data_IF_167185978017
#
_entry.id   IF_167185978017
#
_cell.length_a   1.000
_cell.length_b   1.000
_cell.length_c   1.000
_cell.angle_alpha   90.00
_cell.angle_beta   90.00
_cell.angle_gamma   90.00
#
_symmetry.space_group_name_H-M   'P 1'
#
loop_
_entity.id
_entity.type
_entity.pdbx_description
1 polymer ?
#
# COMPACT_ATOMS: atom_id res chain seq x y z
N UNK A 1 -73.47 33.20 117.38
CA UNK A 1 -74.47 34.00 117.50
C UNK A 1 -73.34 35.33 116.86
N UNK A 2 -74.07 36.43 115.99
CA UNK A 2 -73.75 37.50 116.81
C UNK A 2 -74.74 38.01 117.95
N UNK A 3 -73.63 39.05 118.82
CA UNK A 3 -74.13 39.69 119.91
C UNK A 3 -75.42 40.19 119.95
N UNK A 4 -76.24 40.48 120.94
CA UNK A 4 -76.52 40.30 122.44
C UNK A 4 -77.58 40.70 122.77
N UNK A 5 -77.80 40.21 124.11
CA UNK A 5 -79.20 40.29 124.88
C UNK A 5 -79.19 42.06 125.48
N UNK A 6 -80.41 42.25 125.67
CA UNK A 6 -81.06 43.31 126.19
C UNK A 6 -81.52 43.46 127.90
N UNK A 7 -81.60 44.59 128.28
CA UNK A 7 -81.43 45.37 129.90
C UNK A 7 -82.64 44.58 130.67
N UNK A 8 -82.36 44.96 131.97
CA UNK A 8 -82.69 44.33 133.26
C UNK A 8 -84.36 44.89 133.59
N UNK A 9 -84.53 44.44 134.55
CA UNK A 9 -86.32 44.14 135.02
C UNK A 9 -86.99 45.42 135.62
N UNK A 10 -88.46 45.06 136.01
CA UNK A 10 -89.41 45.79 136.81
C UNK A 10 -89.27 45.26 138.30
N UNK A 11 -89.50 46.58 139.74
CA UNK A 11 -90.39 46.64 140.42
C UNK A 11 -90.42 45.52 141.64
N UNK A 12 -90.86 45.89 142.66
CA UNK A 12 -91.91 45.68 143.39
C UNK A 12 -92.07 46.05 144.66
N UNK A 13 -93.23 47.03 145.47
CA UNK A 13 -93.95 46.72 146.62
C UNK A 13 -93.49 46.71 148.15
N UNK A 14 -94.23 47.28 149.01
CA UNK A 14 -95.27 47.96 149.37
C UNK A 14 -96.24 47.38 150.68
N UNK A 15 -97.11 47.99 150.89
CA UNK A 15 -98.65 47.65 151.74
C UNK A 15 -99.50 47.98 151.36
N UNK A 16 -100.55 47.98 151.87
CA UNK A 16 -100.90 46.91 153.46
C UNK A 16 -102.44 46.35 153.04
N UNK A 17 -103.25 46.24 154.57
CA UNK A 17 -104.71 45.40 154.55
C UNK A 17 -105.04 43.99 154.33
N UNK A 18 -106.05 43.54 155.22
CA UNK A 18 -106.31 42.05 154.64
C UNK A 18 -107.84 41.93 154.07
N UNK A 19 -108.01 40.73 153.11
CA UNK A 19 -109.08 40.61 152.98
C UNK A 19 -108.94 39.08 152.50
N UNK A 20 -109.93 38.19 153.21
CA UNK A 20 -109.89 36.92 152.94
C UNK A 20 -110.15 36.23 151.23
N UNK A 21 -109.91 37.34 150.44
CA UNK A 21 -110.04 36.55 148.71
C UNK A 21 -108.78 36.11 148.38
N UNK A 22 -107.47 36.71 148.96
CA UNK A 22 -106.38 36.58 148.29
C UNK A 22 -105.58 35.03 148.07
N UNK A 23 -105.78 34.18 148.75
CA UNK A 23 -105.63 32.48 148.82
C UNK A 23 -106.33 31.61 147.94
N UNK A 24 -107.27 32.10 147.62
CA UNK A 24 -107.95 31.12 146.31
C UNK A 24 -107.09 31.22 144.99
N UNK A 25 -106.91 32.38 144.91
CA UNK A 25 -105.89 32.73 143.40
C UNK A 25 -104.90 32.23 143.57
N UNK A 26 -104.09 31.65 144.54
CA UNK A 26 -102.88 31.16 144.47
C UNK A 26 -103.19 29.63 144.13
N UNK A 27 -104.00 28.93 144.79
CA UNK A 27 -104.08 27.63 144.29
C UNK A 27 -104.09 27.31 142.99
N UNK A 28 -105.51 28.24 141.98
CA UNK A 28 -105.48 27.83 140.97
C UNK A 28 -104.07 28.26 139.83
N UNK A 29 -103.02 29.10 140.25
CA UNK A 29 -102.03 28.82 139.67
C UNK A 29 -100.84 28.49 139.79
N UNK A 30 -100.90 27.90 140.81
CA UNK A 30 -99.65 26.32 140.96
C UNK A 30 -100.32 25.57 140.14
N UNK A 31 -101.78 25.13 140.45
CA UNK A 31 -101.93 23.96 139.23
C UNK A 31 -101.77 24.03 138.21
N UNK A 32 -102.17 25.33 137.66
CA UNK A 32 -101.80 25.44 136.08
C UNK A 32 -100.23 25.47 135.39
N UNK A 33 -99.37 25.56 136.47
CA UNK A 33 -98.32 26.01 136.79
C UNK A 33 -97.36 24.47 136.11
N UNK A 34 -97.90 23.34 137.05
CA UNK A 34 -97.53 22.06 136.90
C UNK A 34 -97.97 21.60 135.62
N UNK A 35 -98.81 21.66 135.12
CA UNK A 35 -99.90 21.35 133.91
C UNK A 35 -98.85 21.82 132.90
N UNK A 36 -98.31 22.52 132.67
CA UNK A 36 -97.44 23.49 131.54
C UNK A 36 -96.12 22.89 131.77
N UNK A 37 -95.30 22.39 132.48
CA UNK A 37 -94.01 21.66 132.91
C UNK A 37 -94.51 20.41 132.20
N UNK A 38 -95.24 19.54 132.31
CA UNK A 38 -95.57 18.19 132.15
C UNK A 38 -95.34 18.15 130.32
N UNK A 39 -96.56 19.05 129.70
CA UNK A 39 -96.82 19.37 128.46
C UNK A 39 -95.03 19.59 127.92
N UNK A 40 -94.47 20.53 128.50
CA UNK A 40 -93.10 21.01 127.52
C UNK A 40 -92.20 19.56 128.04
N UNK A 41 -92.33 18.74 129.13
CA UNK A 41 -91.62 17.70 129.01
C UNK A 41 -91.82 16.40 128.13
N UNK A 42 -93.11 16.26 128.08
CA UNK A 42 -93.34 15.05 126.97
C UNK A 42 -92.82 15.57 125.53
N UNK A 43 -93.63 16.83 124.84
CA UNK A 43 -93.03 17.20 123.46
C UNK A 43 -91.34 17.18 123.10
N UNK A 44 -90.28 17.33 124.07
CA UNK A 44 -88.79 17.26 124.01
C UNK A 44 -89.03 15.79 124.03
N UNK A 45 -89.17 14.57 124.44
CA UNK A 45 -88.81 13.47 124.38
C UNK A 45 -89.63 12.92 122.80
N UNK A 46 -90.52 13.58 122.03
CA UNK A 46 -90.66 13.20 120.92
C UNK A 46 -90.36 13.32 119.94
N UNK A 47 -89.34 14.54 120.47
CA UNK A 47 -89.27 15.92 118.89
C UNK A 47 -87.33 14.85 119.02
N UNK A 48 -86.67 14.45 120.04
CA UNK A 48 -85.51 14.29 120.23
C UNK A 48 -85.37 12.42 120.69
N UNK A 49 -86.15 11.59 120.90
CA UNK A 49 -86.17 9.97 121.20
C UNK A 49 -85.81 9.44 119.53
N UNK A 50 -86.03 9.64 118.64
CA UNK A 50 -86.15 8.96 117.66
C UNK A 50 -85.06 8.83 116.28
N UNK A 51 -83.84 9.63 116.56
CA UNK A 51 -82.82 10.27 115.60
C UNK A 51 -81.98 9.14 115.25
N UNK A 52 -82.21 8.18 116.14
CA UNK A 52 -80.87 6.74 116.16
C UNK A 52 -80.84 5.63 115.02
N UNK A 53 -82.15 5.13 114.72
CA UNK A 53 -82.19 4.54 114.21
C UNK A 53 -82.50 4.66 112.13
N UNK A 54 -82.54 5.67 111.55
CA UNK A 54 -82.40 6.10 110.13
C UNK A 54 -81.39 6.80 110.04
N UNK A 55 -80.05 7.41 110.79
CA UNK A 55 -78.98 7.34 110.41
C UNK A 55 -77.88 6.65 110.13
N UNK A 56 -78.20 5.57 110.61
CA UNK A 56 -77.28 4.42 110.78
C UNK A 56 -77.77 3.35 109.39
N UNK A 57 -78.99 3.16 109.08
CA UNK A 57 -79.76 2.63 107.79
C UNK A 57 -79.37 3.15 106.48
N UNK A 58 -79.22 4.36 106.67
CA UNK A 58 -78.64 5.32 105.50
C UNK A 58 -77.28 4.76 104.99
N UNK A 59 -76.54 4.89 106.05
CA UNK A 59 -74.87 5.14 106.51
C UNK A 59 -74.73 3.59 105.57
N UNK A 60 -75.40 2.44 105.86
CA UNK A 60 -75.35 0.93 105.21
C UNK A 60 -75.68 1.10 103.81
N UNK A 61 -76.28 1.83 103.57
CA UNK A 61 -77.30 1.61 102.23
C UNK A 61 -75.99 2.41 101.18
N UNK A 62 -75.50 3.83 101.73
CA UNK A 62 -74.12 3.99 101.39
C UNK A 62 -73.06 3.52 100.90
N UNK A 63 -72.63 2.88 101.78
CA UNK A 63 -71.65 2.06 102.18
C UNK A 63 -71.69 0.74 100.65
N UNK A 64 -72.28 0.39 101.01
CA UNK A 64 -72.78 -0.76 99.71
C UNK A 64 -72.85 -0.09 98.28
N UNK A 65 -73.34 1.60 98.44
CA UNK A 65 -73.14 1.59 96.87
C UNK A 65 -71.95 2.39 96.71
N UNK A 66 -71.16 2.73 97.68
CA UNK A 66 -69.65 3.28 97.57
C UNK A 66 -68.74 1.66 96.81
N UNK A 67 -69.32 0.82 97.87
CA UNK A 67 -68.42 -0.94 97.19
C UNK A 67 -68.92 -1.41 95.56
N UNK A 68 -69.76 -1.10 95.40
CA UNK A 68 -70.74 -1.23 93.92
C UNK A 68 -70.09 -0.37 93.24
N UNK A 69 -69.77 0.73 92.97
CA UNK A 69 -69.14 2.06 92.25
C UNK A 69 -67.67 1.69 92.88
N UNK A 70 -67.07 1.03 93.46
CA UNK A 70 -66.08 1.20 93.72
C UNK A 70 -65.16 -0.12 92.56
N UNK A 71 -66.08 -1.16 93.04
CA UNK A 71 -65.77 -2.71 92.43
C UNK A 71 -65.78 -2.38 90.71
N UNK A 72 -67.03 -1.75 90.23
CA UNK A 72 -67.55 -1.34 89.24
C UNK A 72 -66.25 -0.54 88.81
N UNK A 73 -65.80 0.56 89.35
CA UNK A 73 -64.26 1.34 88.91
C UNK A 73 -62.77 0.64 88.87
N UNK A 74 -63.10 -0.43 89.83
CA UNK A 74 -61.90 -1.41 89.65
C UNK A 74 -61.95 -2.33 88.65
N UNK A 75 -63.25 -2.96 88.31
CA UNK A 75 -63.24 -3.55 86.73
C UNK A 75 -63.46 -3.14 85.75
N UNK A 76 -63.51 -1.78 85.56
CA UNK A 76 -63.37 -0.23 84.26
C UNK A 76 -61.72 -0.17 84.62
N UNK A 77 -61.36 -0.22 85.15
CA UNK A 77 -59.36 -0.12 85.23
C UNK A 77 -58.72 -1.34 85.05
N UNK A 78 -59.41 -2.25 85.44
CA UNK A 78 -58.65 -3.39 85.13
C UNK A 78 -59.12 -3.67 83.40
N UNK A 79 -59.81 -3.39 83.02
CA UNK A 79 -60.62 -3.90 81.46
C UNK A 79 -59.89 -2.67 80.54
N UNK A 80 -59.63 -1.29 81.28
CA UNK A 80 -59.13 -0.37 80.32
C UNK A 80 -57.39 -0.54 80.37
N UNK A 81 -56.95 -1.21 81.30
CA UNK A 81 -55.27 -1.44 81.51
C UNK A 81 -55.05 -3.10 80.24
N UNK A 82 -56.28 -3.66 80.01
CA UNK A 82 -56.02 -4.95 79.28
C UNK A 82 -56.32 -4.18 78.03
N UNK A 83 -57.06 -3.00 77.65
CA UNK A 83 -57.34 -2.96 76.87
C UNK A 83 -56.00 -1.86 76.21
N UNK A 84 -55.46 -1.33 77.13
CA UNK A 84 -53.94 -0.25 76.84
C UNK A 84 -53.05 -1.35 76.38
N UNK A 85 -52.70 -2.40 76.73
CA UNK A 85 -51.74 -3.12 76.99
C UNK A 85 -52.05 -4.13 75.42
N UNK A 86 -52.95 -4.60 75.41
CA UNK A 86 -53.34 -4.86 73.69
C UNK A 86 -53.37 -3.93 72.59
N UNK A 87 -53.90 -3.12 72.43
CA UNK A 87 -53.54 -1.37 71.71
C UNK A 87 -51.91 -1.39 71.88
N UNK A 88 -50.88 -1.07 72.74
CA UNK A 88 -49.88 -1.06 72.81
C UNK A 88 -49.42 -2.43 72.00
N UNK A 89 -49.37 -3.88 71.92
CA UNK A 89 -48.76 -4.60 71.49
C UNK A 89 -49.28 -4.82 70.07
N UNK A 90 -50.66 -4.17 69.57
CA UNK A 90 -50.81 -4.19 67.98
C UNK A 90 -50.00 -2.79 67.77
N UNK A 91 -49.65 -1.60 68.33
CA UNK A 91 -49.25 -0.68 67.99
C UNK A 91 -47.66 -1.12 67.23
N UNK A 92 -46.76 -2.05 68.18
CA UNK A 92 -45.52 -2.64 68.19
C UNK A 92 -45.87 -3.69 66.52
N UNK A 93 -46.35 -4.41 66.81
CA UNK A 93 -47.06 -5.30 65.86
C UNK A 93 -46.92 -4.39 64.38
N UNK A 94 -48.05 -3.23 64.50
CA UNK A 94 -47.54 -2.30 63.30
C UNK A 94 -46.55 -1.97 62.70
N UNK A 95 -45.59 -1.03 63.82
CA UNK A 95 -44.59 -0.77 63.76
C UNK A 95 -43.52 -1.83 63.13
N UNK A 96 -43.87 -3.12 63.78
CA UNK A 96 -42.98 -4.10 63.07
C UNK A 96 -43.18 -4.44 61.75
N UNK A 97 -44.28 -4.99 61.19
CA UNK A 97 -44.70 -4.76 60.12
C UNK A 97 -44.40 -3.95 59.20
N UNK A 98 -44.66 -2.55 59.52
CA UNK A 98 -44.15 -1.53 58.96
C UNK A 98 -42.48 -1.33 58.34
N UNK A 99 -41.95 -2.00 59.75
CA UNK A 99 -40.30 -1.18 59.37
C UNK A 99 -39.95 -2.48 58.39
N UNK A 100 -40.89 -3.76 58.00
CA UNK A 100 -40.52 -4.62 57.35
C UNK A 100 -40.66 -4.59 55.88
N UNK A 101 -42.13 -3.93 55.85
CA UNK A 101 -42.53 -3.38 54.75
C UNK A 101 -41.63 -2.52 54.25
N UNK A 102 -40.93 -1.45 54.71
CA UNK A 102 -40.04 -0.56 54.33
C UNK A 102 -38.82 -1.25 54.09
N UNK A 103 -37.71 -2.61 54.86
CA UNK A 103 -36.87 -3.06 54.47
C UNK A 103 -37.06 -3.78 53.29
N UNK A 104 -38.48 -4.60 53.00
CA UNK A 104 -38.78 -4.89 51.81
C UNK A 104 -39.03 -4.49 50.64
N UNK A 105 -39.29 -3.06 50.60
CA UNK A 105 -39.66 -2.10 49.58
C UNK A 105 -37.58 -1.81 48.96
N UNK A 106 -36.88 -1.32 50.16
CA UNK A 106 -35.21 -1.48 49.58
C UNK A 106 -34.54 -2.46 49.43
N UNK A 107 -35.09 -3.86 49.80
CA UNK A 107 -34.45 -4.52 48.77
C UNK A 107 -34.79 -4.78 47.70
N UNK A 108 -36.34 -4.83 47.32
CA UNK A 108 -36.83 -4.72 45.98
C UNK A 108 -36.35 -3.68 45.15
N UNK A 109 -36.22 -2.30 45.55
CA UNK A 109 -35.96 -1.69 44.81
C UNK A 109 -33.93 -1.51 44.29
N UNK A 110 -33.20 -2.30 45.17
CA UNK A 110 -31.86 -2.71 45.17
C UNK A 110 -32.45 -3.59 44.06
N UNK A 111 -32.25 -5.37 44.28
CA UNK A 111 -32.82 -5.93 43.12
C UNK A 111 -33.24 -5.37 42.01
N UNK A 112 -34.17 -4.32 41.49
CA UNK A 112 -34.73 -3.71 40.26
C UNK A 112 -33.22 -3.26 39.78
N UNK A 113 -32.53 -2.51 41.24
CA UNK A 113 -31.04 -2.02 40.07
C UNK A 113 -29.82 -2.51 39.66
N UNK A 114 -29.58 -4.09 40.40
CA UNK A 114 -28.77 -4.82 40.07
C UNK A 114 -29.44 -5.44 38.82
N UNK A 115 -30.95 -5.72 38.17
CA UNK A 115 -31.21 -5.94 37.23
C UNK A 115 -31.38 -5.23 36.42
N UNK A 116 -31.61 -4.09 36.49
CA UNK A 116 -31.05 -2.73 35.42
C UNK A 116 -29.59 -3.18 34.86
N UNK A 117 -28.95 -2.35 35.79
CA UNK A 117 -27.58 -2.88 36.10
C UNK A 117 -27.02 -3.84 35.24
N UNK A 118 -27.02 -5.13 35.40
CA UNK A 118 -27.23 -6.72 34.68
C UNK A 118 -27.59 -6.66 32.98
N UNK A 119 -28.79 -6.13 33.07
CA UNK A 119 -29.55 -6.04 31.61
C UNK A 119 -28.63 -4.76 30.86
N UNK A 120 -28.31 -4.08 31.10
CA UNK A 120 -27.02 -2.89 30.28
C UNK A 120 -26.00 -3.73 30.22
N UNK A 121 -25.44 -4.25 31.07
CA UNK A 121 -23.74 -5.08 30.80
C UNK A 121 -24.51 -5.77 29.77
N UNK A 122 -25.38 -6.80 30.05
CA UNK A 122 -26.01 -7.93 28.69
C UNK A 122 -25.81 -7.46 27.39
N UNK A 123 -26.62 -6.06 27.15
CA UNK A 123 -26.08 -4.89 25.74
C UNK A 123 -25.19 -5.22 25.41
N UNK A 124 -24.46 -4.15 26.09
CA UNK A 124 -22.93 -4.08 26.26
C UNK A 124 -21.86 -5.44 25.73
N UNK A 125 -22.08 -6.68 26.61
CA UNK A 125 -21.32 -7.16 26.00
C UNK A 125 -21.95 -7.94 24.29
N UNK A 126 -23.52 -8.06 24.12
CA UNK A 126 -24.12 -8.38 23.07
C UNK A 126 -23.21 -7.53 21.65
N UNK A 127 -22.97 -5.99 22.54
CA UNK A 127 -22.40 -4.91 21.35
C UNK A 127 -20.68 -5.28 21.28
N UNK A 128 -20.26 -5.50 22.05
CA UNK A 128 -18.16 -6.20 21.74
C UNK A 128 -18.42 -7.57 21.06
N UNK A 129 -19.58 -8.75 21.25
CA UNK A 129 -19.46 -9.46 20.71
C UNK A 129 -19.51 -9.44 19.34
N UNK A 130 -20.48 -8.64 18.53
CA UNK A 130 -20.57 -8.12 17.44
C UNK A 130 -19.10 -7.58 16.64
N UNK A 131 -18.81 -6.66 17.48
CA UNK A 131 -17.94 -5.69 17.46
C UNK A 131 -16.36 -6.55 16.94
N UNK A 132 -16.03 -7.55 17.92
CA UNK A 132 -15.02 -8.69 17.99
C UNK A 132 -15.17 -9.53 16.72
N UNK A 133 -16.63 -9.95 16.58
CA UNK A 133 -16.46 -10.75 15.00
C UNK A 133 -16.45 -10.18 13.84
N UNK A 134 -16.84 -8.64 13.77
CA UNK A 134 -16.48 -7.91 12.50
C UNK A 134 -14.83 -7.91 12.70
N UNK A 135 -14.13 -6.99 13.40
CA UNK A 135 -12.77 -7.84 13.40
C UNK A 135 -11.69 -8.84 13.24
N UNK A 136 -12.19 -9.91 13.55
CA UNK A 136 -12.04 -11.26 13.28
C UNK A 136 -12.10 -11.48 11.74
N UNK A 137 -13.37 -11.08 11.11
CA UNK A 137 -13.17 -11.33 9.63
C UNK A 137 -12.76 -10.28 8.82
N UNK A 138 -12.51 -8.69 9.15
CA UNK A 138 -11.81 -8.08 8.73
C UNK A 138 -10.08 -8.43 8.68
N UNK A 139 -9.51 -9.06 10.08
CA UNK A 139 -8.25 -9.41 9.84
C UNK A 139 -8.08 -10.51 8.72
N UNK A 140 -8.89 -11.56 8.69
CA UNK A 140 -8.75 -12.54 8.44
C UNK A 140 -8.91 -12.11 6.37
N UNK A 141 -9.84 -11.62 6.05
CA UNK A 141 -9.80 -10.37 4.81
C UNK A 141 -8.88 -9.85 4.63
N UNK A 142 -8.28 -8.97 5.21
CA UNK A 142 -6.97 -8.72 4.93
C UNK A 142 -5.63 -9.56 4.74
N UNK A 143 -5.59 -10.99 5.50
CA UNK A 143 -4.68 -12.10 4.95
C UNK A 143 -4.22 -12.32 4.09
N UNK A 144 -6.00 -12.67 3.62
CA UNK A 144 -5.85 -13.47 1.98
C UNK A 144 -5.81 -12.43 0.67
N UNK A 145 -5.95 -11.38 1.24
CA UNK A 145 -5.63 -9.76 0.33
C UNK A 145 -4.35 -9.90 -0.20
N UNK A 146 -3.47 -9.97 1.04
CA UNK A 146 -2.04 -9.62 1.41
C UNK A 146 -1.37 -11.18 0.62
N UNK A 147 -2.04 -12.23 1.16
CA UNK A 147 -1.51 -13.40 0.47
C UNK A 147 -1.90 -13.63 -1.26
N UNK A 148 -3.06 -12.58 -1.65
CA UNK A 148 -3.14 -13.05 -3.14
C UNK A 148 -2.23 -11.85 -3.79
N UNK A 149 -1.96 -10.15 -3.12
CA UNK A 149 -0.94 -9.81 -4.08
C UNK A 149 0.02 -10.41 -4.13
N UNK A 150 0.49 -11.15 -3.18
CA UNK A 150 2.03 -11.60 -2.69
C UNK A 150 2.18 -12.52 -3.87
N UNK A 151 2.11 -13.49 -4.37
CA UNK A 151 0.97 -14.63 -5.71
C UNK A 151 1.65 -13.80 -6.91
N UNK A 152 0.85 -12.82 -6.61
CA UNK A 152 0.50 -11.52 -8.37
C UNK A 152 1.92 -11.32 -8.31
N UNK A 153 3.02 -10.34 -7.08
CA UNK A 153 4.20 -10.20 -7.01
C UNK A 153 5.44 -11.12 -7.79
N UNK A 154 5.03 -12.75 -6.97
CA UNK A 154 5.67 -13.52 -7.34
C UNK A 154 5.89 -14.17 -8.91
N UNK A 155 4.52 -14.21 -9.25
CA UNK A 155 4.42 -14.92 -10.70
C UNK A 155 5.26 -13.34 -11.68
N UNK A 156 4.81 -12.29 -11.42
CA UNK A 156 5.18 -10.86 -12.09
C UNK A 156 6.91 -10.93 -12.34
N UNK A 157 7.58 -11.05 -10.87
CA UNK A 157 8.79 -11.03 -10.98
C UNK A 157 9.17 -12.44 -11.73
N UNK A 158 8.91 -13.84 -11.51
CA UNK A 158 9.00 -14.97 -12.69
C UNK A 158 8.82 -14.29 -14.08
N UNK A 159 8.12 -13.98 -14.30
CA UNK A 159 7.71 -13.42 -15.95
C UNK A 159 8.68 -12.55 -16.67
N UNK A 160 9.09 -11.56 -15.06
CA UNK A 160 10.17 -10.27 -16.03
C UNK A 160 11.79 -10.98 -15.83
N UNK A 161 11.84 -12.15 -14.88
CA UNK A 161 13.54 -13.00 -15.06
C UNK A 161 13.14 -13.93 -16.33
N UNK A 162 12.08 -14.50 -16.79
CA UNK A 162 11.87 -15.27 -18.03
C UNK A 162 12.32 -14.14 -19.10
N UNK A 163 11.74 -12.84 -19.69
CA UNK A 163 12.20 -11.87 -20.59
C UNK A 163 13.28 -11.54 -20.37
N UNK A 164 13.73 -11.28 -19.25
CA UNK A 164 14.76 -11.00 -19.16
C UNK A 164 16.34 -12.10 -20.00
N UNK A 165 16.48 -13.15 -19.40
CA UNK A 165 17.18 -14.31 -19.75
C UNK A 165 16.82 -14.62 -21.11
N UNK A 166 15.78 -14.07 -22.34
CA UNK A 166 15.78 -14.53 -23.51
C UNK A 166 16.31 -12.85 -24.03
N UNK A 167 16.02 -11.92 -23.74
CA UNK A 167 16.59 -10.86 -24.32
C UNK A 167 17.75 -10.82 -23.98
N UNK A 168 18.75 -11.30 -23.32
CA UNK A 168 20.26 -11.65 -22.84
C UNK A 168 20.45 -12.91 -23.85
N UNK A 169 20.18 -13.86 -24.20
CA UNK A 169 20.55 -14.56 -25.21
C UNK A 169 20.04 -13.99 -26.58
N UNK A 170 18.80 -13.06 -27.09
CA UNK A 170 19.28 -12.61 -28.46
C UNK A 170 20.13 -11.48 -28.49
N UNK A 171 20.53 -10.79 -27.45
CA UNK A 171 22.02 -9.92 -27.65
C UNK A 171 23.30 -10.75 -27.70
N UNK A 172 23.03 -11.75 -27.15
CA UNK A 172 24.63 -12.61 -26.68
C UNK A 172 24.41 -13.31 -28.49
N UNK A 173 23.28 -13.55 -28.77
CA UNK A 173 23.11 -14.15 -29.96
C UNK A 173 23.34 -12.37 -31.25
N UNK A 174 22.91 -11.71 -31.62
CA UNK A 174 23.32 -10.72 -32.27
C UNK A 174 24.67 -10.03 -32.03
N UNK A 175 25.20 -10.44 -31.20
CA UNK A 175 26.62 -9.80 -31.05
C UNK A 175 27.74 -10.62 -31.85
N UNK A 176 27.38 -12.07 -31.58
CA UNK A 176 28.08 -12.92 -32.30
C UNK A 176 27.93 -13.02 -33.90
N UNK A 177 26.60 -12.47 -34.35
CA UNK A 177 26.51 -12.41 -36.04
C UNK A 177 26.97 -11.52 -36.19
N UNK A 178 27.58 -9.88 -35.46
CA UNK A 178 27.76 -8.96 -35.88
C UNK A 178 29.39 -8.38 -35.38
N UNK A 179 29.89 -9.91 -34.87
CA UNK A 179 31.34 -10.04 -34.63
C UNK A 179 31.53 -11.12 -36.14
N UNK A 180 30.93 -12.23 -36.39
CA UNK A 180 31.22 -12.78 -37.70
C UNK A 180 31.55 -11.71 -39.04
N UNK A 181 30.42 -11.33 -39.14
CA UNK A 181 30.11 -10.03 -40.14
C UNK A 181 31.55 -8.87 -40.32
N UNK A 182 31.57 -8.90 -39.15
CA UNK A 182 33.05 -7.67 -38.44
C UNK A 182 34.13 -8.45 -39.18
N UNK A 183 34.35 -9.82 -39.20
CA UNK A 183 35.49 -10.54 -39.56
C UNK A 183 35.68 -10.82 -41.28
N UNK A 184 34.48 -11.17 -41.38
CA UNK A 184 34.01 -11.61 -43.21
C UNK A 184 34.44 -10.22 -43.82
N UNK A 185 34.02 -8.77 -43.37
CA UNK A 185 34.15 -8.08 -43.57
C UNK A 185 35.74 -7.31 -44.02
N UNK A 186 36.17 -7.54 -43.02
CA UNK A 186 37.98 -6.94 -43.00
C UNK A 186 38.69 -8.33 -43.70
N UNK A 187 38.26 -9.60 -43.70
CA UNK A 187 39.11 -10.53 -44.70
C UNK A 187 38.94 -10.18 -45.97
N UNK A 188 37.44 -9.95 -46.56
CA UNK A 188 36.87 -8.91 -48.10
C UNK A 188 37.76 -7.55 -48.33
N UNK A 189 38.07 -6.83 -47.29
CA UNK A 189 38.88 -5.99 -47.70
C UNK A 189 40.13 -5.92 -47.67
N UNK A 190 40.73 -7.28 -47.00
CA UNK A 190 42.16 -7.43 -47.24
C UNK A 190 42.78 -7.65 -48.62
N UNK A 191 41.73 -9.03 -49.02
CA UNK A 191 41.48 -9.45 -50.35
C UNK A 191 41.29 -8.32 -51.22
N UNK A 192 40.66 -7.19 -51.17
CA UNK A 192 40.46 -5.86 -52.15
C UNK A 192 41.53 -4.99 -51.78
N UNK A 193 42.19 -5.06 -51.07
CA UNK A 193 43.63 -4.31 -50.76
C UNK A 193 44.77 -5.08 -51.51
N UNK A 194 45.17 -6.72 -51.51
CA UNK A 194 45.97 -7.09 -51.96
C UNK A 194 45.55 -7.39 -53.65
N UNK A 195 44.31 -7.34 -54.16
CA UNK A 195 44.26 -7.09 -55.27
C UNK A 195 44.56 -5.77 -56.02
N UNK A 196 44.28 -4.73 -55.02
CA UNK A 196 44.62 -3.13 -55.70
C UNK A 196 46.38 -3.40 -55.70
N UNK A 197 47.19 -4.08 -54.65
CA UNK A 197 48.01 -3.71 -54.55
C UNK A 197 49.42 -4.79 -55.91
N UNK A 198 48.36 -5.53 -56.51
CA UNK A 198 49.20 -6.66 -57.56
C UNK A 198 48.05 -5.75 -58.71
N UNK A 199 47.43 -5.12 -58.87
CA UNK A 199 47.15 -4.35 -59.78
C UNK A 199 47.73 -3.15 -60.59
N UNK A 200 48.28 -2.40 -59.02
CA UNK A 200 49.26 -1.48 -59.26
C UNK A 200 50.66 -1.61 -59.66
N UNK A 201 51.20 -2.64 -59.58
CA UNK A 201 52.60 -3.79 -59.57
C UNK A 201 52.25 -3.92 -61.36
N UNK A 202 51.24 -4.66 -62.09
CA UNK A 202 51.27 -4.70 -63.09
C UNK A 202 51.30 -3.48 -64.23
N UNK A 203 50.73 -2.31 -63.39
CA UNK A 203 50.70 -1.18 -64.14
C UNK A 203 51.57 -0.42 -64.57
N UNK A 204 53.01 -0.89 -63.09
CA UNK A 204 54.00 -0.23 -63.30
C UNK A 204 54.76 -0.95 -64.63
N UNK A 205 54.78 -2.12 -64.13
CA UNK A 205 55.60 -3.22 -65.08
C UNK A 205 54.85 -2.94 -66.79
N UNK A 206 53.68 -2.66 -67.14
CA UNK A 206 53.13 -2.25 -68.47
C UNK A 206 53.61 -1.14 -68.95
N UNK A 207 53.83 0.29 -68.21
CA UNK A 207 54.20 1.36 -67.97
C UNK A 207 56.06 1.38 -68.07
N UNK A 208 56.50 0.42 -67.67
CA UNK A 208 58.46 -0.45 -67.88
C UNK A 208 58.60 -0.74 -69.38
N UNK A 209 57.63 -1.49 -69.68
CA UNK A 209 57.46 -2.48 -70.87
C UNK A 209 57.08 -1.14 -72.45
N UNK A 210 56.14 -0.37 -71.66
CA UNK A 210 55.72 0.48 -72.95
C UNK A 210 56.88 1.78 -73.21
N UNK A 211 57.44 2.01 -72.48
CA UNK A 211 59.18 3.00 -72.31
C UNK A 211 59.99 2.48 -72.99
N UNK A 212 60.38 0.92 -73.08
CA UNK A 212 61.38 -0.36 -73.43
C UNK A 212 60.88 -0.14 -75.22
N UNK A 213 59.45 -0.32 -75.56
CA UNK A 213 58.88 -0.25 -76.63
C UNK A 213 59.30 0.72 -77.54
N UNK A 214 58.64 2.21 -76.80
CA UNK A 214 58.90 3.31 -77.65
C UNK A 214 60.74 3.75 -77.50
N UNK A 215 61.35 3.20 -76.83
CA UNK A 215 63.14 3.21 -77.59
C UNK A 215 63.04 2.88 -78.80
N UNK A 216 62.72 0.86 -78.37
CA UNK A 216 63.04 0.56 -79.64
C UNK A 216 62.06 1.03 -81.12
N UNK A 217 61.26 1.63 -81.06
CA UNK A 217 60.54 1.79 -82.31
C UNK A 217 61.84 3.27 -82.29
N UNK A 218 62.06 4.26 -81.72
CA UNK A 218 62.33 5.12 -81.77
C UNK A 218 63.98 4.62 -82.66
N UNK A 219 64.57 3.97 -82.15
CA UNK A 219 65.66 3.25 -82.54
C UNK A 219 65.72 2.67 -84.56
N UNK A 220 64.50 2.47 -84.54
CA UNK A 220 64.07 1.70 -85.95
C UNK A 220 63.71 2.95 -86.57
N UNK A 221 62.87 3.99 -86.37
CA UNK A 221 62.36 5.08 -86.81
C UNK A 221 64.01 6.02 -87.25
N UNK A 222 65.05 6.07 -86.75
CA UNK A 222 66.08 6.62 -86.68
C UNK A 222 67.07 5.99 -87.90
N UNK A 223 66.82 4.73 -87.84
CA UNK A 223 67.49 3.73 -88.67
C UNK A 223 66.81 3.59 -90.01
N UNK A 224 65.69 3.59 -90.16
CA UNK A 224 64.45 3.13 -91.26
C UNK A 224 63.85 4.13 -92.32
N UNK A 225 63.98 5.15 -91.22
CA UNK A 225 63.28 6.23 -92.21
C UNK A 225 64.04 6.61 -93.27
N UNK A 226 65.64 7.09 -93.23
CA UNK A 226 66.06 7.37 -94.38
C UNK A 226 66.81 7.05 -95.29
N UNK A 227 66.33 5.67 -95.39
CA UNK A 227 66.42 4.47 -96.56
C UNK A 227 65.69 4.65 -97.57
N UNK A 228 65.71 5.22 -98.85
CA UNK A 228 65.30 5.73 -100.09
C UNK A 228 65.98 4.36 -100.67
N UNK A 229 64.98 3.40 -101.36
CA UNK A 229 65.28 2.54 -102.51
C UNK A 229 65.99 2.89 -103.48
N UNK A 230 65.48 3.92 -104.33
CA UNK A 230 65.58 4.42 -105.46
C UNK A 230 67.21 4.77 -105.42
N UNK A 231 67.54 5.74 -104.67
CA UNK A 231 68.79 6.61 -103.85
C UNK A 231 69.46 5.25 -103.61
N UNK A 232 69.49 4.52 -102.90
CA UNK A 232 70.04 3.01 -102.56
C UNK A 232 70.68 2.41 -103.58
N UNK A 233 69.62 1.96 -104.71
CA UNK A 233 70.16 1.67 -105.75
C UNK A 233 71.00 2.27 -106.98
N UNK A 234 70.49 3.57 -106.66
CA UNK A 234 71.81 4.32 -107.48
C UNK A 234 72.91 4.49 -106.46
N UNK A 235 73.16 4.78 -105.56
CA UNK A 235 74.32 4.75 -104.72
C UNK A 235 75.05 3.60 -104.85
N UNK A 236 74.55 2.42 -104.88
CA UNK A 236 75.05 1.22 -105.30
C UNK A 236 75.93 1.03 -106.52
N UNK A 237 75.05 1.19 -107.40
CA UNK A 237 75.78 1.37 -108.77
C UNK A 237 76.27 2.46 -109.41
N UNK A 238 76.74 3.41 -108.84
CA UNK A 238 77.62 4.28 -108.89
C UNK A 238 78.85 4.27 -107.99
N UNK A 239 78.62 3.48 -106.89
CA UNK A 239 79.66 2.73 -106.00
C UNK A 239 80.23 1.49 -107.15
N UNK A 240 79.68 0.83 -107.65
CA UNK A 240 80.07 -0.36 -108.00
C UNK A 240 80.69 0.34 -109.47
N UNK A 241 80.43 1.47 -110.43
CA UNK A 241 80.71 1.73 -111.47
C UNK A 241 81.95 2.42 -111.49
N UNK A 242 82.06 3.14 -109.86
CA UNK A 242 83.55 4.01 -109.49
C UNK A 242 84.48 2.97 -108.46
N UNK A 243 83.90 1.39 -108.51
CA UNK A 243 85.14 0.10 -107.79
C UNK A 243 86.11 0.32 -109.34
N UNK A 244 87.33 -0.09 -108.31
CA UNK A 244 88.84 -0.49 -109.01
C UNK A 244 88.31 -1.84 -110.00
N UNK A 245 87.27 -2.57 -109.40
CA UNK A 245 86.79 -3.86 -110.28
C UNK A 245 86.21 -3.99 -111.79
N UNK A 246 85.75 -2.31 -111.39
CA UNK A 246 84.80 -2.43 -112.79
C UNK A 246 86.32 -1.82 -113.78
N UNK A 247 86.87 -0.62 -112.93
CA UNK A 247 87.80 0.03 -113.84
C UNK A 247 89.04 -1.12 -114.16
N UNK A 248 89.63 -1.91 -113.46
CA UNK A 248 90.30 -2.96 -114.07
C UNK A 248 89.45 -4.01 -115.16
N UNK A 249 88.52 -4.12 -114.82
CA UNK A 249 87.69 -5.28 -115.92
C UNK A 249 87.31 -4.50 -117.37
N UNK A 250 87.40 -3.66 -117.67
CA UNK A 250 87.54 -2.52 -118.39
C UNK A 250 88.56 -2.31 -119.31
N UNK A 251 89.64 -2.12 -118.43
CA UNK A 251 90.94 -2.27 -118.88
C UNK A 251 91.38 -3.49 -119.57
N UNK A 252 90.99 -4.33 -118.32
CA UNK A 252 91.52 -6.28 -119.19
C UNK A 252 91.20 -6.78 -120.27
N UNK A 253 89.91 -5.80 -121.17
CA UNK A 253 89.45 -6.50 -122.36
C UNK A 253 89.57 -5.48 -123.33
N UNK A 254 90.47 -4.47 -123.36
CA UNK A 254 91.23 -3.57 -124.27
C UNK A 254 92.82 -4.74 -124.08
N UNK A 255 93.18 -5.42 -123.59
CA UNK A 255 94.71 -5.50 -123.79
C UNK A 255 94.82 -7.06 -123.87
N UNK A 256 93.26 -7.71 -123.54
CA UNK A 256 93.53 -9.31 -124.00
C UNK A 256 92.26 -9.59 -124.72
N UNK A 257 92.29 -9.28 -126.29
CA UNK A 257 91.04 -9.57 -126.83
C UNK A 257 90.85 -11.01 -127.29
N UNK A 258 91.36 -12.03 -127.03
CA UNK A 258 90.85 -13.94 -126.56
C UNK A 258 90.06 -14.26 -125.55
N UNK A 259 90.60 -13.02 -124.11
CA UNK A 259 89.90 -13.39 -123.17
C UNK A 259 88.30 -13.02 -123.13
N UNK A 260 88.22 -11.62 -123.61
CA UNK A 260 86.93 -10.65 -123.77
C UNK A 260 85.37 -11.94 -123.54
N UNK A 261 85.30 -13.24 -124.43
CA UNK A 261 84.32 -13.28 -123.92
C UNK A 261 83.93 -13.46 -122.65
N UNK A 262 84.81 -14.39 -121.89
CA UNK A 262 84.72 -14.41 -120.44
C UNK A 262 85.01 -13.27 -119.68
N UNK A 263 85.65 -12.72 -119.61
CA UNK A 263 86.22 -10.89 -119.16
C UNK A 263 84.79 -10.34 -119.30
N UNK A 264 83.89 -10.71 -120.30
CA UNK A 264 82.72 -9.96 -120.37
C UNK A 264 81.43 -10.95 -119.88
N UNK A 265 81.64 -12.36 -119.74
CA UNK A 265 80.89 -12.93 -118.83
C UNK A 265 80.74 -12.36 -117.18
N UNK A 266 81.86 -12.49 -116.71
CA UNK A 266 82.37 -11.92 -115.52
C UNK A 266 81.74 -10.33 -115.26
N UNK A 267 82.06 -9.51 -115.88
CA UNK A 267 81.50 -8.22 -116.35
C UNK A 267 80.13 -8.50 -115.84
N UNK A 268 79.35 -9.29 -116.79
CA UNK A 268 77.79 -8.59 -116.53
C UNK A 268 77.47 -9.64 -115.59
N UNK A 269 78.35 -10.40 -114.94
CA UNK A 269 77.78 -11.17 -113.53
C UNK A 269 78.12 -10.11 -112.47
N UNK A 270 78.95 -9.56 -112.51
CA UNK A 270 79.35 -8.67 -111.40
C UNK A 270 78.23 -7.07 -111.91
N UNK A 271 78.29 -6.42 -112.87
CA UNK A 271 77.10 -5.70 -113.39
C UNK A 271 75.47 -6.21 -112.58
N UNK A 272 74.97 -7.31 -112.46
CA UNK A 272 73.73 -7.86 -112.28
C UNK A 272 74.39 -7.82 -110.73
N UNK A 273 75.29 -7.63 -110.17
CA UNK A 273 75.60 -7.18 -108.26
C UNK A 273 74.58 -6.73 -107.72
N UNK A 274 74.63 -5.48 -108.08
CA UNK A 274 73.83 -4.53 -107.49
C UNK A 274 72.21 -4.75 -107.85
N UNK A 275 72.04 -5.80 -108.71
CA UNK A 275 70.17 -6.03 -108.76
C UNK A 275 70.03 -6.78 -107.79
N UNK A 276 70.71 -7.92 -107.50
CA UNK A 276 70.64 -9.14 -106.54
C UNK A 276 70.30 -8.11 -105.46
N UNK A 277 71.45 -7.10 -105.07
CA UNK A 277 71.64 -7.05 -103.30
C UNK A 277 70.02 -6.10 -103.78
N UNK A 278 69.82 -4.82 -104.28
CA UNK A 278 68.48 -4.66 -104.21
C UNK A 278 67.46 -5.77 -104.58
N UNK A 279 67.22 -6.50 -105.21
CA UNK A 279 66.17 -7.68 -105.25
C UNK A 279 65.95 -8.18 -103.61
N UNK A 280 67.20 -8.19 -103.12
CA UNK A 280 67.41 -9.18 -101.47
C UNK A 280 66.54 -7.74 -100.68
N UNK A 281 67.16 -6.30 -101.18
CA UNK A 281 66.56 -5.06 -99.70
C UNK A 281 65.39 -4.99 -100.20
N UNK A 282 64.59 -5.43 -101.18
CA UNK A 282 62.86 -5.59 -101.71
C UNK A 282 62.67 -6.48 -100.66
N UNK A 283 63.29 -8.04 -100.83
CA UNK A 283 62.55 -8.97 -99.70
C UNK A 283 62.68 -8.78 -98.47
N UNK A 284 63.51 -8.28 -98.30
CA UNK A 284 63.38 -7.30 -96.65
C UNK A 284 62.16 -6.45 -95.99
N UNK A 285 62.02 -5.57 -96.92
CA UNK A 285 61.06 -4.27 -97.10
C UNK A 285 59.62 -4.92 -97.39
N UNK A 286 59.42 -5.97 -98.21
CA UNK A 286 58.22 -6.57 -98.48
C UNK A 286 58.45 -6.92 -96.85
N UNK A 287 59.12 -7.61 -96.44
CA UNK A 287 58.91 -8.46 -95.03
C UNK A 287 58.87 -7.71 -93.98
N UNK A 288 59.19 -6.52 -93.96
CA UNK A 288 59.23 -5.53 -92.81
C UNK A 288 57.75 -4.65 -92.96
N UNK A 289 56.97 -4.46 -94.40
CA UNK A 289 56.41 -4.15 -94.80
C UNK A 289 54.67 -5.16 -93.69
N UNK A 290 54.62 -6.54 -94.69
CA UNK A 290 54.42 -7.45 -93.77
C UNK A 290 54.00 -7.42 -92.68
N UNK A 291 55.29 -7.01 -91.84
CA UNK A 291 55.49 -7.22 -90.31
C UNK A 291 54.53 -5.70 -89.77
N UNK A 292 54.71 -4.18 -90.63
CA UNK A 292 53.93 -3.19 -90.25
C UNK A 292 52.55 -3.50 -90.25
N UNK A 293 51.89 -4.55 -91.44
CA UNK A 293 50.38 -4.98 -91.41
C UNK A 293 50.35 -5.41 -90.58
N UNK A 294 50.72 -6.41 -89.99
CA UNK A 294 50.46 -7.04 -88.69
C UNK A 294 50.36 -6.23 -87.47
N UNK A 295 51.80 -5.79 -86.80
CA UNK A 295 51.20 -4.72 -86.02
C UNK A 295 50.59 -3.58 -86.23
N UNK A 296 50.09 -2.77 -87.21
CA UNK A 296 48.77 -1.77 -87.12
C UNK A 296 47.39 -2.82 -87.22
N UNK A 297 47.56 -4.13 -87.58
CA UNK A 297 46.08 -4.65 -87.26
C UNK A 297 45.90 -4.78 -85.64
N UNK A 298 46.76 -6.02 -85.23
CA UNK A 298 47.45 -5.76 -83.56
C UNK A 298 46.87 -4.43 -83.14
N UNK A 299 47.66 -3.25 -83.42
CA UNK A 299 47.16 -2.26 -82.91
C UNK A 299 46.25 -1.48 -82.47
N UNK A 300 45.25 -1.81 -83.71
CA UNK A 300 43.23 -1.40 -84.09
C UNK A 300 42.79 -1.96 -83.08
N UNK A 301 42.55 -3.57 -82.93
CA UNK A 301 42.10 -4.37 -81.95
C UNK A 301 42.82 -4.02 -80.62
N UNK A 302 44.01 -3.93 -80.21
CA UNK A 302 43.86 -3.21 -79.05
C UNK A 302 43.62 -2.05 -78.30
N UNK A 303 43.42 -1.16 -78.99
CA UNK A 303 42.84 0.26 -79.52
C UNK A 303 41.26 0.20 -79.24
N UNK A 304 40.56 -0.95 -79.58
CA UNK A 304 39.35 -1.42 -79.60
C UNK A 304 38.83 -2.09 -77.68
N UNK A 305 40.04 -2.53 -77.66
CA UNK A 305 40.02 -3.65 -76.54
C UNK A 305 39.70 -2.58 -74.98
N UNK A 306 41.57 -1.49 -75.20
CA UNK A 306 41.82 -0.76 -74.43
C UNK A 306 39.72 0.03 -74.30
N UNK A 307 39.53 0.49 -75.48
CA UNK A 307 38.20 1.56 -75.27
C UNK A 307 37.21 0.97 -74.26
N UNK A 308 37.05 -0.42 -75.03
CA UNK A 308 35.85 -1.39 -74.28
C UNK A 308 36.04 -1.42 -72.44
N UNK A 309 37.55 -1.69 -71.96
CA UNK A 309 37.56 -1.52 -71.16
C UNK A 309 37.98 -0.31 -70.33
N UNK A 310 38.56 0.84 -70.87
CA UNK A 310 37.99 2.24 -70.47
C UNK A 310 36.30 2.68 -69.83
N UNK A 311 35.22 2.22 -70.96
CA UNK A 311 33.91 2.21 -70.69
C UNK A 311 33.62 1.73 -69.72
N UNK A 312 34.35 -0.02 -69.30
CA UNK A 312 33.65 -0.90 -68.25
C UNK A 312 34.50 -0.03 -66.78
N UNK A 313 35.92 0.55 -66.68
CA UNK A 313 35.93 1.46 -65.48
C UNK A 313 35.12 2.00 -65.58
N UNK A 314 34.94 2.80 -66.58
CA UNK A 314 33.91 4.55 -66.23
C UNK A 314 32.49 3.44 -65.37
N UNK A 315 31.84 2.70 -66.03
CA UNK A 315 30.57 2.00 -65.66
C UNK A 315 31.30 1.69 -64.08
N UNK A 316 32.38 1.33 -63.73
CA UNK A 316 32.60 0.47 -62.28
C UNK A 316 32.84 1.52 -61.59
N UNK A 317 33.41 2.82 -61.62
CA UNK A 317 33.34 4.10 -60.98
C UNK A 317 32.47 4.92 -60.85
N UNK A 318 31.49 4.55 -61.71
CA UNK A 318 29.63 4.94 -61.18
C UNK A 318 29.08 4.01 -60.28
N UNK A 319 29.19 3.21 -60.75
CA UNK A 319 28.62 2.02 -59.68
C UNK A 319 29.16 2.12 -58.22
N UNK A 320 30.44 2.29 -58.33
CA UNK A 320 30.90 2.47 -56.79
C UNK A 320 30.93 3.92 -56.22
N UNK A 321 30.49 4.88 -56.73
CA UNK A 321 30.81 6.06 -56.59
C UNK A 321 28.56 6.07 -55.86
N UNK A 322 27.79 5.73 -56.47
CA UNK A 322 26.35 5.24 -56.09
C UNK A 322 26.65 4.58 -54.83
N UNK A 323 27.43 3.12 -55.07
CA UNK A 323 27.48 2.23 -54.09
C UNK A 323 28.10 2.80 -52.64
N UNK A 324 29.12 3.94 -52.37
CA UNK A 324 29.58 4.50 -51.59
C UNK A 324 28.70 5.50 -50.67
N UNK A 325 27.99 6.11 -51.67
CA UNK A 325 26.95 7.16 -51.61
C UNK A 325 25.33 6.31 -50.60
N UNK A 326 25.19 5.66 -51.33
CA UNK A 326 24.13 4.31 -50.27
C UNK A 326 24.88 3.56 -49.45
N UNK A 327 25.92 3.30 -49.10
CA UNK A 327 26.59 2.74 -47.78
C UNK A 327 26.70 4.56 -46.62
N UNK A 328 27.10 5.47 -47.12
CA UNK A 328 27.15 6.69 -46.36
C UNK A 328 25.42 6.48 -45.73
N UNK A 329 24.83 7.04 -46.70
CA UNK A 329 23.31 6.92 -46.21
C UNK A 329 22.70 6.26 -45.43
N UNK A 330 22.81 4.89 -45.86
CA UNK A 330 22.13 3.58 -44.79
C UNK A 330 22.95 3.97 -43.47
N UNK A 331 24.65 4.16 -43.53
CA UNK A 331 25.28 4.20 -42.05
C UNK A 331 25.03 5.46 -40.95
N UNK A 332 24.30 6.46 -41.87
CA UNK A 332 23.91 7.96 -41.10
C UNK A 332 22.38 7.64 -40.41
N UNK A 333 21.52 6.66 -41.38
CA UNK A 333 20.45 6.24 -40.76
C UNK A 333 20.76 5.19 -40.13
N UNK A 334 21.33 4.39 -39.85
CA UNK A 334 21.79 3.32 -38.67
C UNK A 334 22.36 3.78 -37.32
N UNK A 335 22.83 4.96 -37.76
CA UNK A 335 23.37 6.09 -36.06
C UNK A 335 22.15 6.98 -35.77
N UNK A 336 20.93 7.34 -36.78
CA UNK A 336 20.25 8.00 -36.40
C UNK A 336 19.44 7.49 -35.61
N UNK A 337 18.87 5.83 -36.23
CA UNK A 337 18.13 5.34 -35.36
C UNK A 337 18.48 4.22 -34.41
N UNK A 338 20.29 4.24 -34.31
CA UNK A 338 20.59 3.89 -33.03
C UNK A 338 20.73 4.77 -31.91
N UNK A 339 21.20 6.64 -32.15
CA UNK A 339 20.75 7.23 -31.31
C UNK A 339 19.46 7.38 -30.78
N UNK A 340 18.41 7.73 -31.66
CA UNK A 340 16.98 6.77 -31.23
C UNK A 340 16.39 5.94 -30.16
N UNK A 341 16.68 4.74 -30.63
CA UNK A 341 16.20 3.83 -29.74
C UNK A 341 17.25 3.67 -28.54
N UNK A 342 18.39 4.54 -28.50
CA UNK A 342 19.18 4.49 -27.03
C UNK A 342 18.46 5.84 -26.01
N UNK A 343 17.72 6.69 -27.20
CA UNK A 343 17.50 8.06 -26.18
C UNK A 343 15.49 7.23 -25.55
N UNK A 344 14.77 6.61 -26.52
CA UNK A 344 14.03 5.61 -25.84
C UNK A 344 14.03 4.87 -24.68
N UNK A 345 15.48 4.17 -24.41
CA UNK A 345 15.52 3.34 -23.27
C UNK A 345 16.20 4.40 -22.52
N UNK A 346 16.77 5.03 -22.57
CA UNK A 346 17.08 6.48 -21.23
C UNK A 346 15.77 7.03 -21.02
N UNK A 347 14.59 7.24 -21.64
CA UNK A 347 13.45 7.94 -21.42
C UNK A 347 12.54 6.88 -20.39
N UNK A 348 12.01 5.48 -21.25
CA UNK A 348 11.82 4.67 -20.50
C UNK A 348 12.11 4.26 -18.78
N UNK A 349 13.95 4.23 -19.29
CA UNK A 349 14.81 4.04 -18.03
C UNK A 349 14.16 4.85 -16.55
N UNK A 350 14.45 5.98 -17.04
CA UNK A 350 13.93 7.56 -16.42
C UNK A 350 12.43 7.60 -15.91
N UNK A 351 11.43 6.85 -16.74
CA UNK A 351 10.09 7.15 -16.37
C UNK A 351 9.76 5.75 -15.29
N UNK A 352 10.17 4.22 -15.52
CA UNK A 352 10.45 3.70 -14.28
C UNK A 352 11.05 3.78 -13.26
N UNK A 353 12.03 4.61 -13.05
CA UNK A 353 12.58 5.33 -11.96
C UNK A 353 11.57 6.09 -11.31
N UNK A 354 11.10 7.02 -11.69
CA UNK A 354 9.95 7.67 -11.57
C UNK A 354 8.66 7.07 -10.64
N UNK A 355 7.83 6.12 -11.48
CA UNK A 355 7.26 5.06 -10.87
C UNK A 355 7.51 4.30 -9.81
N UNK A 356 8.99 3.86 -9.85
CA UNK A 356 9.55 3.16 -8.52
C UNK A 356 9.72 4.10 -6.77
N UNK A 357 10.00 5.55 -7.49
CA UNK A 357 9.92 5.85 -6.62
C UNK A 357 8.99 7.19 -6.21
N UNK A 358 8.18 7.20 -7.47
CA UNK A 358 6.34 7.25 -6.55
C UNK A 358 5.86 6.24 -5.39
N UNK A 359 5.93 4.63 -6.18
CA UNK A 359 5.86 3.79 -4.88
C UNK A 359 6.29 3.64 -4.05
N UNK A 360 7.66 3.64 -3.98
CA UNK A 360 8.58 4.16 -2.63
C UNK A 360 7.72 4.92 -1.23
N UNK A 361 7.36 6.23 -2.07
CA UNK A 361 6.94 7.77 -1.52
C UNK A 361 5.31 6.94 -0.60
N UNK A 362 5.14 6.64 -1.50
CA UNK A 362 3.40 5.85 -1.25
C UNK A 362 3.62 4.83 0.20
N UNK A 363 4.89 4.15 -0.32
CA UNK A 363 4.53 2.89 0.87
C UNK A 363 5.06 3.58 1.92
N UNK A 364 6.43 4.95 1.95
CA UNK A 364 6.26 5.65 3.01
C UNK A 364 5.50 6.57 3.92
N UNK A 365 4.57 7.21 3.04
CA UNK A 365 3.39 7.40 3.82
C UNK A 365 2.38 6.84 4.70
N UNK A 366 2.18 5.06 3.66
CA UNK A 366 1.17 4.46 3.99
C UNK A 366 2.07 3.79 6.03
N UNK A 367 3.62 3.51 6.10
CA UNK A 367 3.86 2.95 6.90
C UNK A 367 3.86 4.18 8.15
N UNK A 368 3.68 5.75 7.73
CA UNK A 368 3.59 6.69 8.69
C UNK A 368 1.98 6.84 9.26
N UNK A 369 0.90 6.40 8.32
CA UNK A 369 -0.56 6.40 8.51
C UNK A 369 -0.27 5.01 9.83
N UNK A 370 0.29 3.82 9.41
CA UNK A 370 0.12 2.99 10.19
C UNK A 370 0.71 3.48 11.76
N UNK A 371 2.00 4.00 11.74
CA UNK A 371 2.62 4.37 12.97
C UNK A 371 1.35 5.30 13.62
N UNK A 372 0.93 6.41 12.95
CA UNK A 372 -0.13 7.16 13.95
C UNK A 372 -0.85 6.53 14.24
N UNK A 373 -1.85 5.61 13.34
CA UNK A 373 -2.81 4.52 13.96
C UNK A 373 -2.57 3.66 15.15
N UNK A 374 -1.34 3.17 15.09
CA UNK A 374 -0.55 2.13 15.94
C UNK A 374 -0.71 3.15 17.75
N UNK A 375 0.09 4.43 17.73
CA UNK A 375 -0.16 5.29 18.33
C UNK A 375 -1.57 5.92 19.00
N UNK A 376 -2.10 5.77 17.89
CA UNK A 376 -4.12 6.11 18.67
C UNK A 376 -4.47 5.18 19.41
N UNK A 377 -3.96 3.82 18.62
CA UNK A 377 -4.77 2.49 19.38
C UNK A 377 -3.92 2.32 20.80
N UNK A 378 -2.45 2.50 20.86
CA UNK A 378 -2.23 2.57 22.08
C UNK A 378 -2.48 3.94 23.17
N UNK A 379 -2.87 4.73 22.89
CA UNK A 379 -3.52 6.01 23.69
C UNK A 379 -4.75 5.29 23.85
N UNK A 380 -6.10 5.12 22.55
CA UNK A 380 -6.95 4.34 23.17
C UNK A 380 -6.77 3.19 24.45
N UNK A 381 -6.31 2.13 24.47
CA UNK A 381 -5.88 0.78 25.41
C UNK A 381 -5.62 1.97 26.84
N UNK A 382 -4.60 2.52 26.78
CA UNK A 382 -3.93 3.83 28.12
C UNK A 382 -5.03 4.67 28.31
N UNK A 383 -5.95 4.87 27.65
CA UNK A 383 -7.65 6.11 28.29
C UNK A 383 -8.33 4.75 28.56
N UNK A 384 -8.60 3.79 28.28
CA UNK A 384 -9.53 2.77 28.64
C UNK A 384 -8.92 1.95 29.91
N UNK A 385 -7.63 1.68 29.83
CA UNK A 385 -7.22 1.26 31.30
C UNK A 385 -7.40 2.45 32.42
N UNK A 386 -6.98 3.14 32.32
CA UNK A 386 -7.50 4.59 32.88
C UNK A 386 -8.93 4.73 33.42
N UNK A 387 -9.72 4.59 32.36
CA UNK A 387 -10.87 4.60 32.43
C UNK A 387 -11.42 3.06 34.05
N UNK A 388 -10.85 2.21 33.69
CA UNK A 388 -11.04 1.28 34.11
C UNK A 388 -10.35 1.30 35.78
N UNK A 389 -9.22 1.55 36.15
CA UNK A 389 -8.90 1.93 37.00
C UNK A 389 -9.53 3.14 37.66
N UNK A 390 -10.17 4.50 37.21
CA UNK A 390 -11.34 5.52 37.78
C UNK A 390 -12.46 4.11 38.73
N UNK A 391 -13.17 3.95 37.67
CA UNK A 391 -14.32 3.22 37.39
C UNK A 391 -14.43 1.97 38.90
N UNK A 392 -12.74 1.46 39.17
CA UNK A 392 -12.83 0.50 39.87
C UNK A 392 -12.34 1.24 41.44
N UNK A 393 -12.51 2.26 41.79
CA UNK A 393 -12.62 2.86 42.74
C UNK A 393 -13.72 2.69 44.39
N UNK A 394 -13.80 1.99 45.02
CA UNK A 394 -14.69 2.00 46.42
C UNK A 394 -13.61 3.34 47.17
N UNK A 395 -14.22 3.95 47.82
CA UNK A 395 -13.82 4.00 48.80
C UNK A 395 -12.78 3.58 50.03
N UNK A 396 -11.02 4.10 50.05
CA UNK A 396 -10.37 3.78 50.57
C UNK A 396 -10.88 3.53 52.48
N UNK A 397 -9.77 2.04 53.04
CA UNK A 397 -8.58 2.29 53.04
C UNK A 397 -8.30 0.99 53.53
N UNK A 398 -6.84 0.31 53.64
CA UNK A 398 -5.16 0.64 53.48
C UNK A 398 -4.60 -0.12 52.54
N UNK A 399 -3.41 0.68 52.54
CA UNK A 399 -2.74 0.05 51.88
C UNK A 399 -1.89 -1.47 51.87
N UNK A 400 -1.41 -2.50 50.91
CA UNK A 400 -1.08 -3.44 50.60
C UNK A 400 -0.24 -3.09 49.23
N UNK A 401 1.04 -3.47 49.07
CA UNK A 401 1.41 -2.68 48.17
C UNK A 401 1.93 -4.14 46.45
N UNK A 402 1.24 -3.71 45.40
CA UNK A 402 1.93 -4.44 44.21
C UNK A 402 0.60 -3.55 43.50
N UNK A 403 1.52 -3.16 41.70
CA UNK A 403 1.30 -2.71 40.86
C UNK A 403 0.58 -3.79 40.05
N UNK A 404 -0.24 -3.97 39.47
CA UNK A 404 -1.11 -4.82 38.41
C UNK A 404 0.66 -5.13 37.86
N UNK A 405 0.81 -6.30 37.48
CA UNK A 405 2.21 -6.92 36.81
C UNK A 405 1.45 -6.39 35.12
N UNK A 406 2.43 -6.32 33.68
CA UNK A 406 1.59 -6.10 32.94
C UNK A 406 1.09 -7.61 32.57
N UNK A 407 0.06 -7.27 31.78
CA UNK A 407 -0.88 -8.84 31.25
C UNK A 407 -0.20 -10.06 30.72
N UNK A 408 0.01 -11.19 31.10
CA UNK A 408 0.96 -12.17 30.82
C UNK A 408 0.80 -12.06 28.51
N UNK A 409 1.62 -12.33 28.15
CA UNK A 409 1.46 -12.20 26.65
C UNK A 409 0.64 -13.11 26.26
N UNK A 410 -0.18 -13.05 25.33
CA UNK A 410 -1.40 -13.84 24.91
C UNK A 410 -0.63 -14.68 23.96
N UNK A 411 -0.52 -15.95 24.07
CA UNK A 411 -0.68 -16.89 23.02
C UNK A 411 -1.55 -17.18 21.97
N UNK A 412 -0.52 -17.24 20.72
CA UNK A 412 -1.12 -17.19 19.80
C UNK A 412 -2.06 -18.24 19.27
N UNK A 413 -1.43 -19.17 20.10
CA UNK A 413 -2.36 -20.65 19.64
C UNK A 413 -3.77 -20.68 20.56
N UNK A 414 -3.88 -20.03 21.69
CA UNK A 414 -5.20 -19.63 22.49
C UNK A 414 -6.01 -18.56 21.88
N UNK A 415 -4.85 -17.24 21.37
CA UNK A 415 -6.07 -16.65 20.65
C UNK A 415 -7.01 -16.89 19.16
N UNK A 416 -6.06 -17.69 18.82
CA UNK A 416 -7.02 -18.17 17.38
C UNK A 416 -7.89 -19.25 17.82
N UNK A 417 -7.91 -20.09 18.92
CA UNK A 417 -9.03 -21.02 20.09
C UNK A 417 -10.01 -19.97 19.83
N UNK A 418 -9.14 -18.98 20.54
CA UNK A 418 -10.62 -18.11 20.96
C UNK A 418 -11.75 -17.15 19.49
N UNK A 419 -10.72 -16.92 18.69
CA UNK A 419 -11.32 -16.31 17.55
C UNK A 419 -12.20 -17.17 16.95
N UNK A 420 -11.88 -18.55 16.62
CA UNK A 420 -12.33 -19.86 16.34
C UNK A 420 -13.94 -20.08 17.21
N UNK A 421 -14.19 -20.13 18.62
CA UNK A 421 -15.17 -19.81 19.16
C UNK A 421 -16.33 -18.58 19.27
N UNK A 422 -15.61 -17.71 19.10
CA UNK A 422 -16.13 -16.39 18.90
C UNK A 422 -16.84 -16.35 17.53
N UNK A 423 -16.14 -16.85 16.22
CA UNK A 423 -16.98 -16.92 14.52
C UNK A 423 -17.76 -18.29 15.10
N UNK A 424 -17.28 -19.44 15.78
CA UNK A 424 -18.68 -20.88 16.12
C UNK A 424 -19.88 -20.34 16.80
N UNK A 425 -19.58 -19.51 17.62
CA UNK A 425 -21.12 -18.67 18.45
C UNK A 425 -21.84 -17.99 17.84
N UNK A 426 -21.20 -17.55 16.44
CA UNK A 426 -22.16 -16.60 15.29
C UNK A 426 -23.18 -17.71 14.76
N UNK A 427 -22.60 -19.33 14.48
CA UNK A 427 -23.36 -20.05 13.56
C UNK A 427 -24.35 -20.23 13.92
N UNK A 428 -25.94 -20.03 12.96
CA UNK A 428 -27.20 -20.32 13.42
C UNK A 428 -27.01 -22.11 13.83
N UNK A 429 -28.01 -22.69 14.65
CA UNK A 429 -27.79 -24.20 14.62
C UNK A 429 -28.69 -24.44 13.68
N UNK A 430 -27.71 -25.86 13.16
CA UNK A 430 -28.58 -26.28 11.79
C UNK A 430 -29.63 -27.10 12.27
N UNK A 431 -30.65 -25.79 11.93
CA UNK A 431 -31.82 -26.74 11.68
C UNK A 431 -32.01 -28.05 10.77
N UNK A 432 -32.73 -29.18 11.13
CA UNK A 432 -32.26 -30.25 10.71
C UNK A 432 -33.78 -30.11 10.03
N UNK A 433 -33.67 -30.47 8.83
CA UNK A 433 -34.65 -30.58 7.64
C UNK A 433 -36.30 -31.38 8.27
N UNK A 434 -37.21 -31.11 8.76
CA UNK A 434 -38.26 -31.89 9.18
C UNK A 434 -38.96 -32.34 8.22
N UNK A 435 -39.12 -33.92 8.49
CA UNK A 435 -39.87 -34.57 8.16
C UNK A 435 -41.25 -34.10 7.20
N UNK A 436 -41.26 -34.82 5.74
CA UNK A 436 -42.57 -34.47 4.80
C UNK A 436 -43.97 -34.90 5.74
N UNK A 437 -44.73 -34.15 5.66
CA UNK A 437 -45.95 -34.64 6.46
C UNK A 437 -46.55 -35.70 5.45
N UNK A 438 -47.28 -36.79 5.89
CA UNK A 438 -48.07 -37.55 5.48
C UNK A 438 -49.58 -37.43 5.89
N UNK A 439 -50.53 -37.08 5.05
CA UNK A 439 -51.77 -36.88 5.31
C UNK A 439 -52.22 -36.10 3.95
#
# INVERSE_FOLDING_TARGET
MGLAMDRSPYSRTGDAARGCWYYLRYFFLFVSLIQFLIILGLVLFMIYGNVHVTTEASLKATEIRADNLYSQVMGLSASQANLTKQLNISTHAKEAVMQLLLSARRELERINASFRQCQSDLITYINYHRFMVAIILSEKQCWEQVKENNKTCEALLFKLGEKAKTLEMEVAKEKAVCAKDKESLLAGKRQSEEQLAACDKARERQQQEQQVAEEQLRKVQALCLPLDQDKFQADALSAWRDSLTYRSLDNLGFHFPAMVPEITAIRRTCEHMPLVMSSKVEEMARGLRMGIERVTRENAELRRQKLEVERGAQGTQEARTRAEAEAQARESQLRAECARQTQLALEEKAALRAQRDGLARDLEARKRELEQLRTEVDVRISALDACLKAKSQPALPPRISSGPAPPPPIDPATLEEFKKRILESQRPPLVNPAVPPSG
#
